data_IF_233685711842
#
_entry.id   IF_233685711842
#
_cell.length_a   1.000
_cell.length_b   1.000
_cell.length_c   1.000
_cell.angle_alpha   90.00
_cell.angle_beta   90.00
_cell.angle_gamma   90.00
#
_symmetry.space_group_name_H-M   'P 1'
#
loop_
_entity.id
_entity.type
_entity.pdbx_description
1 polymer ?
#
# COMPACT_ATOMS: atom_id res chain seq x y z
N UNK A 1 -3.58 1.39 -64.85
CA UNK A 1 -2.46 2.34 -63.91
C UNK A 1 -3.79 3.36 -63.23
N UNK A 2 -3.85 3.16 -61.91
CA UNK A 2 -4.30 4.26 -60.74
C UNK A 2 -4.46 3.17 -59.38
N UNK A 3 -3.62 3.90 -58.39
CA UNK A 3 -3.76 3.85 -56.88
C UNK A 3 -4.29 2.71 -56.27
N UNK A 4 -3.72 1.94 -55.48
CA UNK A 4 -3.63 1.63 -54.26
C UNK A 4 -3.66 2.88 -53.31
N UNK A 5 -4.91 2.79 -52.36
CA UNK A 5 -4.89 3.35 -50.78
C UNK A 5 -4.02 2.79 -49.63
N UNK A 6 -2.97 3.13 -49.42
CA UNK A 6 -2.41 2.74 -48.33
C UNK A 6 -2.76 3.42 -47.23
N UNK A 7 -3.30 2.82 -46.25
CA UNK A 7 -3.97 3.30 -45.22
C UNK A 7 -3.17 3.21 -44.20
N UNK A 8 -2.53 4.78 -43.94
CA UNK A 8 -1.52 5.07 -42.51
C UNK A 8 -2.32 5.12 -41.80
N UNK A 9 -2.28 3.72 -40.76
CA UNK A 9 -3.15 4.82 -39.10
C UNK A 9 -2.12 3.57 -38.41
N UNK A 10 -1.53 3.70 -38.13
CA UNK A 10 -0.34 3.33 -37.37
C UNK A 10 -0.70 4.27 -36.31
N UNK A 11 -1.80 4.09 -35.58
CA UNK A 11 -2.06 4.41 -34.38
C UNK A 11 -0.65 3.88 -33.31
N UNK A 12 0.05 4.96 -33.01
CA UNK A 12 1.25 4.41 -31.40
C UNK A 12 -0.07 5.03 -30.60
N UNK A 13 -0.76 3.65 -29.55
CA UNK A 13 -1.58 4.10 -28.73
C UNK A 13 -0.12 4.09 -28.05
N UNK A 14 -0.31 5.58 -27.13
CA UNK A 14 0.68 6.12 -26.25
C UNK A 14 0.34 5.28 -25.11
N UNK A 15 1.72 4.84 -24.86
CA UNK A 15 2.02 3.99 -23.98
C UNK A 15 1.51 4.22 -22.75
N UNK A 16 0.68 3.35 -22.23
CA UNK A 16 -0.56 3.44 -21.45
C UNK A 16 0.22 4.06 -19.99
N UNK A 17 -0.19 5.49 -19.79
CA UNK A 17 0.66 6.05 -19.10
C UNK A 17 0.68 5.29 -17.93
N UNK A 18 2.10 4.76 -17.41
CA UNK A 18 2.24 4.18 -16.10
C UNK A 18 2.28 5.22 -15.35
N UNK A 19 1.40 4.45 -14.03
CA UNK A 19 1.03 5.35 -12.93
C UNK A 19 1.88 4.93 -11.63
N UNK A 20 2.75 5.97 -11.31
CA UNK A 20 3.81 5.90 -10.27
C UNK A 20 3.28 6.16 -9.19
N UNK A 21 2.68 4.97 -8.44
CA UNK A 21 1.91 5.43 -7.07
C UNK A 21 3.50 4.70 -6.20
N UNK A 22 4.05 6.07 -5.57
CA UNK A 22 5.08 5.34 -4.46
C UNK A 22 4.36 5.17 -3.34
N UNK A 23 4.80 3.85 -2.40
CA UNK A 23 4.14 4.26 -0.89
C UNK A 23 5.54 4.04 -0.24
N UNK A 24 5.35 4.20 1.29
CA UNK A 24 5.79 3.69 2.57
C UNK A 24 4.64 3.99 3.53
N UNK A 25 4.58 2.85 4.00
CA UNK A 25 3.56 2.56 5.18
C UNK A 25 4.26 1.46 6.29
N UNK A 26 3.93 2.51 7.57
CA UNK A 26 4.33 1.84 9.32
C UNK A 26 3.40 1.71 9.91
N UNK A 27 2.85 0.97 10.97
CA UNK A 27 2.23 1.04 12.32
C UNK A 27 2.96 1.13 13.04
N UNK A 28 2.64 2.00 14.46
CA UNK A 28 2.65 1.95 15.51
C UNK A 28 1.86 1.55 16.69
N UNK A 29 2.63 1.02 17.49
CA UNK A 29 0.93 0.94 18.80
C UNK A 29 1.36 1.88 19.97
N UNK A 30 0.83 2.01 20.71
CA UNK A 30 0.18 2.75 21.93
C UNK A 30 0.65 1.15 22.95
N UNK A 31 1.16 1.46 23.84
CA UNK A 31 1.57 0.54 25.15
C UNK A 31 1.15 1.19 26.44
N UNK A 32 -0.01 1.24 26.84
CA UNK A 32 -0.26 1.98 27.94
C UNK A 32 0.80 1.88 28.93
N UNK A 33 1.33 2.91 29.62
CA UNK A 33 2.28 3.51 30.48
C UNK A 33 1.67 2.63 31.79
N UNK A 34 2.29 1.51 32.13
CA UNK A 34 2.05 0.51 33.58
C UNK A 34 3.15 -0.60 33.23
N UNK A 35 4.18 -0.21 34.07
CA UNK A 35 5.13 -1.89 33.88
C UNK A 35 6.42 -2.10 32.81
N UNK A 36 6.99 -1.51 33.09
CA UNK A 36 8.14 -1.37 32.56
C UNK A 36 8.42 -0.70 30.89
N UNK A 37 9.38 0.17 30.44
CA UNK A 37 10.09 1.09 29.23
C UNK A 37 9.67 0.09 28.15
N UNK A 38 8.21 -0.52 27.77
CA UNK A 38 8.26 -1.48 26.53
C UNK A 38 7.93 -0.59 25.47
N UNK A 39 8.67 0.21 24.40
CA UNK A 39 8.07 0.86 23.54
C UNK A 39 7.80 -0.60 22.77
N UNK A 40 6.75 -0.41 22.37
CA UNK A 40 5.89 -1.62 21.31
C UNK A 40 6.73 -1.13 19.97
N UNK A 41 7.94 -2.04 19.43
CA UNK A 41 8.16 -1.53 17.87
C UNK A 41 7.19 -1.73 16.63
N UNK A 42 7.36 -0.47 16.40
CA UNK A 42 6.44 0.23 15.26
C UNK A 42 6.92 -1.46 14.32
N UNK A 43 5.86 -1.40 13.19
CA UNK A 43 5.82 -2.52 12.26
C UNK A 43 5.85 -1.86 11.01
N UNK A 44 6.90 -2.16 10.39
CA UNK A 44 7.17 -1.72 8.49
C UNK A 44 6.62 -2.46 7.77
N UNK A 45 5.00 -2.42 7.08
CA UNK A 45 3.95 -2.89 6.61
C UNK A 45 4.52 -3.35 5.10
N UNK A 46 5.44 -3.14 4.65
CA UNK A 46 5.68 -3.17 3.05
C UNK A 46 6.90 -4.05 3.76
N UNK A 47 8.06 -3.79 4.49
CA UNK A 47 9.03 -5.07 4.87
C UNK A 47 7.99 -6.51 5.16
N UNK A 48 6.99 -6.14 5.76
CA UNK A 48 6.23 -7.79 6.09
C UNK A 48 5.30 -8.28 4.76
N UNK A 49 4.99 -7.26 4.19
CA UNK A 49 4.90 -7.84 2.75
C UNK A 49 5.53 -8.49 1.97
N UNK A 50 6.86 -8.40 2.35
CA UNK A 50 7.91 -8.55 0.84
C UNK A 50 7.88 -7.63 0.11
N UNK A 51 7.73 -6.50 0.23
CA UNK A 51 7.67 -5.47 -1.02
C UNK A 51 8.91 -4.66 -0.27
N UNK A 52 9.21 -4.41 0.65
CA UNK A 52 10.53 -3.98 0.80
C UNK A 52 11.88 -4.17 0.25
N UNK A 53 13.00 -3.42 0.52
CA UNK A 53 14.55 -4.07 -0.47
C UNK A 53 15.23 -5.32 1.14
N UNK A 54 14.84 -5.93 0.15
CA UNK A 54 15.38 -7.70 1.08
C UNK A 54 17.06 -7.71 0.49
N UNK A 55 17.98 -6.81 1.59
CA UNK A 55 19.15 -7.06 1.76
C UNK A 55 19.84 -8.47 1.05
N UNK A 56 20.33 -8.80 -0.52
CA UNK A 56 20.68 -10.05 -0.67
C UNK A 56 21.84 -11.18 0.15
N UNK A 57 21.50 -10.28 1.85
CA UNK A 57 22.32 -11.26 2.79
C UNK A 57 21.65 -12.63 3.22
N UNK A 58 20.11 -12.61 2.98
CA UNK A 58 19.73 -12.92 3.94
C UNK A 58 19.47 -14.47 3.35
N UNK A 59 19.69 -15.45 4.09
CA UNK A 59 20.09 -17.00 3.53
C UNK A 59 18.63 -17.61 3.12
N UNK A 60 19.24 -18.30 1.70
CA UNK A 60 18.41 -18.91 0.61
C UNK A 60 16.69 -19.74 1.11
N UNK A 61 17.60 -20.50 2.21
CA UNK A 61 16.80 -21.38 2.85
C UNK A 61 15.17 -21.37 3.78
N UNK A 62 15.08 -19.66 4.08
CA UNK A 62 13.64 -19.36 4.45
C UNK A 62 12.85 -18.80 3.62
N UNK A 63 12.57 -19.65 2.20
CA UNK A 63 11.04 -19.19 1.31
C UNK A 63 10.39 -19.85 1.92
N UNK A 64 9.96 -19.16 2.84
CA UNK A 64 7.79 -19.03 2.93
C UNK A 64 7.27 -18.76 1.26
N UNK A 65 6.63 -19.59 0.76
CA UNK A 65 6.22 -19.75 -0.73
C UNK A 65 5.29 -18.66 -0.66
N UNK A 66 5.89 -17.27 -1.56
CA UNK A 66 4.77 -16.52 -1.78
C UNK A 66 3.80 -16.95 -2.77
N UNK A 67 2.53 -16.83 -2.92
CA UNK A 67 1.39 -17.05 -3.15
C UNK A 67 1.89 -16.76 -4.99
N UNK A 68 0.90 -17.84 -5.84
CA UNK A 68 0.84 -17.53 -7.04
C UNK A 68 0.59 -16.56 -7.68
N UNK A 69 0.75 -15.73 -8.47
CA UNK A 69 -0.04 -14.31 -9.12
C UNK A 69 0.62 -12.85 -8.52
N UNK A 70 1.52 -12.58 -7.78
CA UNK A 70 1.54 -11.06 -7.52
C UNK A 70 3.07 -10.54 -8.60
N UNK A 71 2.30 -9.99 -9.36
CA UNK A 71 3.89 -8.91 -10.22
C UNK A 71 4.51 -8.59 -9.33
N UNK A 72 5.50 -8.90 -9.12
CA UNK A 72 6.58 -8.34 -8.46
C UNK A 72 6.73 -6.84 -8.47
N UNK A 73 6.69 -5.69 -7.83
CA UNK A 73 6.31 -4.43 -8.02
C UNK A 73 8.29 -4.10 -8.68
N UNK A 74 8.20 -2.97 -9.14
CA UNK A 74 9.08 -1.96 -9.26
C UNK A 74 9.99 -1.68 -8.17
N UNK A 75 10.86 -2.03 -7.82
CA UNK A 75 11.80 -1.70 -6.28
C UNK A 75 12.19 -0.13 -6.60
N UNK A 76 11.74 0.70 -6.13
CA UNK A 76 13.04 2.22 -6.44
C UNK A 76 13.49 2.47 -5.01
N UNK A 77 14.54 2.79 -5.19
CA UNK A 77 15.47 2.80 -3.53
C UNK A 77 14.88 3.50 -2.81
N UNK A 78 13.61 4.53 -2.29
CA UNK A 78 13.16 4.53 -1.69
C UNK A 78 11.90 4.34 -1.18
N UNK A 79 11.15 3.54 -1.76
CA UNK A 79 9.55 2.59 -1.93
C UNK A 79 9.27 1.79 -2.65
N UNK A 80 7.83 1.61 -2.51
CA UNK A 80 6.84 0.63 -3.58
C UNK A 80 6.13 0.99 -4.24
N UNK A 81 6.49 1.06 -5.87
CA UNK A 81 5.69 0.96 -6.93
C UNK A 81 4.38 0.35 -7.26
N UNK A 82 2.99 0.69 -7.22
CA UNK A 82 2.16 0.20 -6.75
C UNK A 82 1.02 0.99 -8.67
N UNK A 83 0.74 -0.26 -9.06
CA UNK A 83 0.10 -0.40 -10.12
C UNK A 83 -1.81 -0.85 -9.84
N UNK A 84 -2.23 -0.47 -10.76
CA UNK A 84 -4.17 -1.24 -10.37
C UNK A 84 -4.17 -2.49 -10.42
N UNK A 85 -2.99 -3.22 -10.58
CA UNK A 85 -3.31 -4.78 -10.19
C UNK A 85 -2.52 -5.37 -9.11
N UNK A 86 -1.96 -4.25 -8.29
CA UNK A 86 -1.02 -4.18 -7.33
C UNK A 86 -1.53 -4.53 -5.82
N UNK A 87 -1.81 -5.71 -5.60
CA UNK A 87 -2.93 -6.61 -4.39
C UNK A 87 -1.87 -7.46 -3.54
N UNK A 88 -1.74 -7.01 -2.05
CA UNK A 88 -1.11 -7.94 -1.63
C UNK A 88 -1.64 -8.19 -0.09
N UNK A 89 -1.41 -9.66 0.70
CA UNK A 89 -2.66 -9.97 1.51
C UNK A 89 -1.35 -10.72 2.09
N UNK A 90 -1.49 -10.65 3.59
CA UNK A 90 -0.97 -11.71 4.53
C UNK A 90 -1.81 -11.92 5.89
N UNK A 91 -1.80 -12.75 6.68
CA UNK A 91 -2.69 -12.92 7.71
C UNK A 91 -2.33 -11.78 8.87
N UNK A 92 -3.35 -11.63 9.73
CA UNK A 92 -3.44 -10.13 10.15
C UNK A 92 -2.72 -10.47 11.64
N UNK A 93 -2.49 -11.89 12.03
CA UNK A 93 -1.63 -12.45 12.60
C UNK A 93 -0.27 -12.36 12.42
N UNK A 94 -0.13 -12.57 11.22
CA UNK A 94 1.45 -12.22 11.03
C UNK A 94 2.26 -10.76 10.85
N UNK A 95 1.18 -9.98 10.16
CA UNK A 95 1.39 -8.49 10.71
C UNK A 95 1.57 -7.96 11.86
N UNK A 96 0.53 -8.12 12.44
CA UNK A 96 0.39 -7.93 14.22
C UNK A 96 0.81 -8.47 15.18
N UNK A 97 1.89 -8.49 16.12
CA UNK A 97 1.84 -9.86 17.30
C UNK A 97 1.27 -9.30 17.66
N UNK A 98 0.79 -10.75 18.89
CA UNK A 98 -0.51 -10.76 19.38
C UNK A 98 -0.39 -9.49 20.73
N UNK A 99 0.80 -8.73 21.01
CA UNK A 99 0.68 -7.74 22.14
C UNK A 99 0.03 -6.18 21.66
N UNK A 100 -0.20 -6.29 19.98
CA UNK A 100 -0.82 -4.89 19.07
C UNK A 100 -1.69 -4.70 20.18
N UNK A 101 -2.10 -3.63 20.70
CA UNK A 101 -3.03 -2.98 21.67
C UNK A 101 -4.19 -2.46 20.55
N UNK A 102 -5.13 -1.98 20.92
CA UNK A 102 -6.85 -1.49 20.66
C UNK A 102 -6.08 -0.32 20.12
N UNK A 103 -5.10 0.41 20.35
CA UNK A 103 -4.58 1.75 19.63
C UNK A 103 -3.45 1.55 19.44
N UNK A 104 -3.52 1.94 17.64
CA UNK A 104 -2.53 2.40 16.81
C UNK A 104 -2.37 3.46 15.71
N UNK A 105 -1.14 3.80 15.59
CA UNK A 105 -0.92 4.41 14.34
C UNK A 105 -0.42 4.39 13.56
N UNK A 106 -0.47 5.27 11.91
CA UNK A 106 0.11 4.76 10.89
C UNK A 106 0.96 5.96 10.19
N UNK A 107 2.34 5.61 10.10
CA UNK A 107 2.85 6.79 9.65
C UNK A 107 3.10 5.92 7.53
N UNK A 108 2.29 7.07 7.01
CA UNK A 108 2.70 7.13 5.37
C UNK A 108 2.98 8.11 4.61
N UNK A 109 3.64 7.34 3.62
CA UNK A 109 4.43 8.56 2.65
C UNK A 109 3.75 7.98 1.38
N UNK A 110 3.77 8.94 0.75
CA UNK A 110 2.91 8.66 -0.73
C UNK A 110 3.20 9.51 -1.80
N UNK A 111 3.64 9.07 -3.15
CA UNK A 111 3.43 10.46 -4.30
C UNK A 111 2.47 9.70 -5.50
N UNK A 112 1.47 10.43 -5.56
CA UNK A 112 0.49 9.58 -7.01
C UNK A 112 0.07 10.81 -7.64
N UNK A 113 -0.20 10.29 -9.13
CA UNK A 113 -0.92 12.40 -9.76
C UNK A 113 -1.79 11.64 -10.23
N UNK A 114 -2.69 10.24 -9.97
CA UNK A 114 -4.10 9.85 -10.80
C UNK A 114 -4.97 8.62 -10.26
N UNK A 115 -4.33 8.07 -9.18
CA UNK A 115 -5.03 7.08 -8.53
C UNK A 115 -6.66 8.24 -8.29
N UNK A 116 -7.54 7.44 -8.75
CA UNK A 116 -9.30 8.03 -8.03
C UNK A 116 -9.89 7.58 -6.88
N UNK A 117 -9.46 6.06 -6.40
CA UNK A 117 -9.88 5.25 -5.46
C UNK A 117 -8.90 4.16 -5.16
N UNK A 118 -8.03 4.01 -4.06
CA UNK A 118 -7.27 2.99 -3.47
C UNK A 118 -7.58 3.04 -2.24
N UNK A 119 -7.34 1.50 -1.42
CA UNK A 119 -6.97 1.36 -0.56
C UNK A 119 -5.95 1.31 -0.28
N UNK A 120 -4.97 2.12 0.63
CA UNK A 120 -3.09 1.64 1.30
C UNK A 120 -3.20 1.23 2.14
N UNK A 121 -3.94 0.48 2.72
CA UNK A 121 -4.33 0.02 3.44
C UNK A 121 -5.87 -0.74 4.02
N UNK A 122 -5.79 -1.92 4.59
CA UNK A 122 -7.07 -2.92 4.95
C UNK A 122 -7.08 -4.19 5.91
N UNK A 123 -7.93 -4.14 6.63
CA UNK A 123 -7.92 -5.07 7.50
C UNK A 123 -9.11 -5.79 7.45
N UNK A 124 -9.40 -7.06 7.41
CA UNK A 124 -10.72 -7.56 6.95
C UNK A 124 -10.59 -8.96 7.77
N UNK A 125 -12.11 -9.12 8.41
CA UNK A 125 -12.31 -10.77 9.07
C UNK A 125 -12.43 -11.87 8.12
N UNK A 126 -12.46 -12.83 8.64
CA UNK A 126 -12.22 -14.23 7.70
C UNK A 126 -13.71 -14.13 7.14
N UNK A 127 -14.97 -12.82 6.42
CA UNK A 127 -15.63 -13.00 6.03
C UNK A 127 -15.49 -11.88 5.39
N UNK A 128 -14.65 -11.56 4.64
CA UNK A 128 -14.32 -10.71 3.52
C UNK A 128 -14.59 -9.39 4.01
N UNK A 129 -15.32 -9.12 5.18
CA UNK A 129 -15.53 -7.64 5.72
C UNK A 129 -14.68 -6.72 6.10
N UNK A 130 -14.45 -5.22 5.61
CA UNK A 130 -13.47 -4.57 6.27
C UNK A 130 -13.65 -3.77 7.61
N UNK A 131 -12.81 -4.31 8.45
CA UNK A 131 -12.45 -4.25 9.86
C UNK A 131 -11.86 -2.89 10.31
N UNK A 132 -10.72 -2.57 9.49
CA UNK A 132 -10.26 -1.02 9.49
C UNK A 132 -9.99 -0.86 7.92
N UNK A 133 -9.81 0.50 7.45
CA UNK A 133 -9.14 0.62 6.18
C UNK A 133 -9.24 2.30 5.94
N UNK A 134 -7.75 2.16 5.35
CA UNK A 134 -7.48 3.87 4.82
C UNK A 134 -7.49 3.81 3.51
N UNK A 135 -8.31 4.91 2.94
CA UNK A 135 -8.49 4.76 1.53
C UNK A 135 -8.59 6.27 1.15
N UNK A 136 -7.92 6.34 -0.16
CA UNK A 136 -8.04 7.28 -0.92
C UNK A 136 -9.04 7.80 -2.12
N UNK A 137 -9.88 8.65 -1.70
CA UNK A 137 -10.18 9.20 -2.36
C UNK A 137 -9.97 10.24 -3.01
N UNK A 138 -10.53 10.88 -4.03
CA UNK A 138 -10.32 12.44 -5.01
C UNK A 138 -10.56 13.26 -4.16
N UNK A 139 -9.65 14.32 -3.52
CA UNK A 139 -9.13 15.20 -2.64
C UNK A 139 -9.61 14.48 -1.08
N UNK A 140 -9.51 13.54 -1.08
CA UNK A 140 -10.10 13.08 0.59
C UNK A 140 -9.16 11.63 0.91
N UNK A 141 -8.97 11.25 2.33
CA UNK A 141 -8.66 10.18 2.92
C UNK A 141 -9.34 10.33 3.77
N UNK A 142 -10.19 8.60 3.92
CA UNK A 142 -11.00 8.26 4.54
C UNK A 142 -10.57 6.76 5.64
N UNK A 143 -10.82 7.12 6.52
CA UNK A 143 -10.86 6.29 7.41
C UNK A 143 -11.76 5.20 7.74
N UNK A 144 -11.71 4.14 7.66
CA UNK A 144 -13.25 3.02 8.23
C UNK A 144 -12.73 2.33 9.49
N UNK A 145 -13.42 2.56 10.54
CA UNK A 145 -13.80 1.46 11.39
C UNK A 145 -14.66 0.76 11.87
N UNK A 146 -14.58 -0.52 12.10
CA UNK A 146 -15.57 -1.54 12.34
C UNK A 146 -16.93 -0.85 13.00
N UNK A 147 -16.90 -0.39 13.98
CA UNK A 147 -17.73 -0.07 15.10
C UNK A 147 -18.22 1.46 14.87
N UNK A 148 -17.48 2.03 14.33
CA UNK A 148 -17.95 3.75 14.09
C UNK A 148 -17.94 3.94 12.77
N UNK A 149 -18.82 5.28 12.77
CA UNK A 149 -18.92 5.89 10.98
C UNK A 149 -17.52 6.04 10.42
N UNK A 150 -17.72 6.30 9.39
CA UNK A 150 -15.77 6.57 8.76
C UNK A 150 -15.75 8.04 8.64
N UNK A 151 -14.49 8.53 9.39
CA UNK A 151 -13.97 9.78 9.77
C UNK A 151 -13.48 10.21 8.03
N UNK A 152 -13.51 11.35 7.91
CA UNK A 152 -13.20 12.18 6.08
C UNK A 152 -12.11 13.25 6.66
N UNK A 153 -10.77 13.37 6.04
CA UNK A 153 -10.23 14.49 5.97
C UNK A 153 -10.26 15.01 5.03
N UNK A 154 -10.44 16.31 4.51
CA UNK A 154 -10.21 16.82 3.07
C UNK A 154 -8.47 17.03 3.28
N UNK A 155 -7.90 16.65 1.87
CA UNK A 155 -6.75 16.33 1.58
C UNK A 155 -6.05 16.19 -0.15
N UNK A 156 -5.50 17.09 -0.60
CA UNK A 156 -5.19 17.01 -2.38
C UNK A 156 -4.05 16.23 -2.03
N UNK A 157 -4.04 14.64 -2.59
CA UNK A 157 -3.10 13.67 -2.36
C UNK A 157 -2.22 13.28 -3.71
N UNK A 158 -3.43 14.22 -5.05
CA UNK A 158 -3.33 13.60 -6.46
C UNK A 158 -2.39 14.68 -6.85
N UNK A 159 -1.00 15.40 -7.04
CA UNK A 159 -0.79 16.66 -7.67
C UNK A 159 0.66 15.97 -7.89
N UNK A 160 0.95 14.46 -7.93
CA UNK A 160 2.40 13.93 -7.95
C UNK A 160 3.79 14.04 -6.97
N UNK A 161 3.43 14.86 -6.00
CA UNK A 161 4.28 15.78 -4.85
C UNK A 161 4.63 14.40 -3.72
N UNK A 162 5.51 14.48 -3.23
CA UNK A 162 5.31 13.66 -2.00
C UNK A 162 4.71 13.94 -0.39
N UNK A 163 3.39 13.34 -0.24
CA UNK A 163 3.14 13.95 1.15
C UNK A 163 3.14 12.47 2.18
N UNK A 164 3.82 12.97 3.64
CA UNK A 164 3.71 12.48 4.57
C UNK A 164 2.64 12.79 5.68
N UNK A 165 1.94 11.82 5.92
CA UNK A 165 0.63 11.90 7.33
C UNK A 165 0.85 10.65 8.65
N UNK A 166 0.93 11.35 9.44
CA UNK A 166 0.48 10.84 10.61
C UNK A 166 -0.33 10.31 11.84
#
# INVERSE_FOLDING_TARGET
MHLGSQRTRSGLVSAAATWNFLLLLSVCSAVPAGEDDYLAPGVDVLHRLGLAYQNSTDNPHERTASPPYTKVPSLSGYGVLLDTNSFYEIPVSSLFPAEFGDEFSFVISLSSWRANNAFLFSIKDGRDRLRFGIQLLPRRVVVYTAEKSSIYFNYNWQDGRQHAFG
#
